data_IF_495959942563
#
_entry.id   IF_495959942563
#
_cell.length_a   1.000
_cell.length_b   1.000
_cell.length_c   1.000
_cell.angle_alpha   90.00
_cell.angle_beta   90.00
_cell.angle_gamma   90.00
#
_symmetry.space_group_name_H-M   'P 1'
#
loop_
_entity.id
_entity.type
_entity.pdbx_description
1 polymer ?
#
# COMPACT_ATOMS: atom_id res chain seq x y z
N UNK A 1 -27.30 73.04 63.88
CA UNK A 1 -26.11 72.57 64.33
C UNK A 1 -25.29 72.23 63.42
N UNK A 2 -24.67 73.19 62.34
CA UNK A 2 -24.04 72.54 61.58
C UNK A 2 -22.65 73.52 62.03
N UNK A 3 -21.24 72.97 62.71
CA UNK A 3 -20.12 72.96 62.97
C UNK A 3 -19.35 72.96 61.46
N UNK A 4 -19.16 74.67 61.21
CA UNK A 4 -18.17 75.08 60.14
C UNK A 4 -16.65 74.34 60.22
N UNK A 5 -16.61 73.29 60.01
CA UNK A 5 -15.55 72.90 60.33
C UNK A 5 -14.20 73.67 59.00
N UNK A 6 -12.75 74.13 59.87
CA UNK A 6 -12.18 75.15 58.90
C UNK A 6 -11.69 74.13 57.52
N UNK A 7 -11.32 75.19 56.52
CA UNK A 7 -11.10 75.08 54.91
C UNK A 7 -10.28 73.31 55.03
N UNK A 8 -8.59 73.82 55.96
CA UNK A 8 -7.73 73.54 55.61
C UNK A 8 -7.98 72.06 55.83
N UNK A 9 -8.98 71.38 57.25
CA UNK A 9 -9.27 70.00 57.62
C UNK A 9 -10.26 69.56 56.72
N UNK A 10 -11.16 70.03 55.88
CA UNK A 10 -11.86 69.55 54.65
C UNK A 10 -10.81 69.60 53.06
N UNK A 11 -9.82 70.21 53.13
CA UNK A 11 -8.72 69.54 51.92
C UNK A 11 -7.73 68.56 52.18
N UNK A 12 -7.86 68.14 53.31
CA UNK A 12 -6.94 66.88 53.91
C UNK A 12 -7.80 65.70 54.09
N UNK A 13 -8.92 65.80 54.49
CA UNK A 13 -9.95 64.79 54.21
C UNK A 13 -10.40 64.52 52.76
N UNK A 14 -10.19 65.33 51.84
CA UNK A 14 -10.80 65.11 50.37
C UNK A 14 -9.79 64.57 49.56
N UNK A 15 -7.87 65.08 50.07
CA UNK A 15 -6.75 64.51 49.59
C UNK A 15 -6.81 62.93 50.36
N UNK A 16 -7.16 62.78 51.24
CA UNK A 16 -7.05 61.31 52.16
C UNK A 16 -8.00 60.21 51.24
N UNK A 17 -9.20 60.46 51.46
CA UNK A 17 -10.03 59.90 50.77
C UNK A 17 -9.93 59.91 49.21
N UNK A 18 -9.22 60.34 48.24
CA UNK A 18 -8.57 60.29 47.08
C UNK A 18 -7.37 59.64 46.98
N UNK A 19 -6.17 59.39 48.08
CA UNK A 19 -5.10 58.60 48.05
C UNK A 19 -6.03 57.31 48.47
N UNK A 20 -6.90 57.30 49.63
CA UNK A 20 -7.75 55.69 49.43
C UNK A 20 -8.18 55.17 48.21
N UNK A 21 -9.07 55.87 47.75
CA UNK A 21 -9.74 55.88 46.36
C UNK A 21 -8.74 55.48 45.29
N UNK A 22 -7.48 55.99 45.26
CA UNK A 22 -6.49 55.51 43.90
C UNK A 22 -5.83 53.84 44.78
N UNK A 23 -5.52 54.04 45.81
CA UNK A 23 -4.81 52.55 46.84
C UNK A 23 -6.11 51.63 46.15
N UNK A 24 -7.29 51.61 46.59
CA UNK A 24 -7.94 50.37 46.04
C UNK A 24 -8.42 50.24 44.82
N UNK A 25 -8.03 51.28 43.79
CA UNK A 25 -8.08 51.31 42.59
C UNK A 25 -6.83 50.01 41.91
N UNK A 26 -5.63 50.76 42.85
CA UNK A 26 -4.48 49.64 42.06
C UNK A 26 -4.20 48.40 42.29
N UNK A 27 -5.39 48.39 43.72
CA UNK A 27 -5.29 46.73 44.46
C UNK A 27 -6.13 46.02 43.23
N UNK A 28 -7.46 46.70 43.28
CA UNK A 28 -8.19 45.90 41.89
C UNK A 28 -7.63 45.74 40.38
N UNK A 29 -6.98 46.53 40.39
CA UNK A 29 -6.30 46.47 38.98
C UNK A 29 -5.21 45.27 39.12
N UNK A 30 -4.53 45.21 40.48
CA UNK A 30 -3.33 44.15 40.38
C UNK A 30 -4.02 42.87 40.49
N UNK A 31 -5.29 42.94 41.58
CA UNK A 31 -5.91 41.94 41.48
C UNK A 31 -6.30 40.86 40.44
N UNK A 32 -7.27 41.91 39.15
CA UNK A 32 -7.49 41.76 38.23
C UNK A 32 -6.54 40.79 36.76
N UNK A 33 -5.04 41.69 36.72
CA UNK A 33 -3.99 41.11 36.08
C UNK A 33 -3.89 39.88 36.78
N UNK A 34 -3.43 40.13 38.12
CA UNK A 34 -2.71 38.59 39.01
C UNK A 34 -4.03 37.12 38.40
N UNK A 35 -5.39 37.61 38.55
CA UNK A 35 -6.56 36.74 38.45
C UNK A 35 -6.28 36.26 36.64
N UNK A 36 -6.14 37.23 35.85
CA UNK A 36 -5.80 37.13 34.53
C UNK A 36 -4.77 36.19 34.04
N UNK A 37 -3.31 36.47 34.20
CA UNK A 37 -1.97 35.54 34.54
C UNK A 37 -2.54 34.12 34.81
N UNK A 38 -3.19 34.07 36.20
CA UNK A 38 -3.08 32.58 36.31
C UNK A 38 -4.56 31.90 35.49
N UNK A 39 -5.26 32.82 34.71
CA UNK A 39 -6.43 32.28 33.94
C UNK A 39 -5.61 31.47 32.38
N UNK A 40 -4.69 32.81 32.02
CA UNK A 40 -3.59 32.38 30.95
C UNK A 40 -2.79 31.13 31.02
N UNK A 41 -1.93 31.36 32.20
CA UNK A 41 -0.86 29.86 32.65
C UNK A 41 -2.05 28.43 32.94
N UNK A 42 -2.61 28.55 33.16
CA UNK A 42 -4.09 27.27 33.88
C UNK A 42 -3.99 27.25 32.10
N UNK A 43 -4.57 28.21 31.03
CA UNK A 43 -5.08 27.69 29.87
C UNK A 43 -3.87 27.20 28.85
N UNK A 44 -2.77 27.50 29.13
CA UNK A 44 -1.24 27.29 28.31
C UNK A 44 -1.10 25.84 28.85
N UNK A 45 -1.17 25.77 29.67
CA UNK A 45 -0.87 24.45 30.99
C UNK A 45 -1.54 23.09 30.09
N UNK A 46 -3.14 23.53 30.17
CA UNK A 46 -4.52 22.94 29.25
C UNK A 46 -4.06 22.40 27.81
N UNK A 47 -3.87 23.47 27.31
CA UNK A 47 -3.38 23.14 25.57
C UNK A 47 -2.12 22.67 25.41
N UNK A 48 -0.86 22.88 26.57
CA UNK A 48 0.26 21.99 26.13
C UNK A 48 -0.09 20.34 26.55
N UNK A 49 -1.19 20.20 27.60
CA UNK A 49 -1.40 18.97 27.93
C UNK A 49 -1.72 18.04 26.39
N UNK A 50 -3.12 19.02 26.02
CA UNK A 50 -3.90 18.65 24.78
C UNK A 50 -3.21 18.68 23.68
N UNK A 51 -2.04 19.40 23.36
CA UNK A 51 -1.02 18.87 22.45
C UNK A 51 -0.68 17.72 22.43
N UNK A 52 0.52 17.40 23.59
CA UNK A 52 0.99 16.38 24.27
C UNK A 52 0.35 15.10 24.35
N UNK A 53 -1.17 14.94 24.74
CA UNK A 53 -2.33 13.79 24.43
C UNK A 53 -2.44 13.52 22.59
N UNK A 54 -2.54 14.32 22.30
CA UNK A 54 -3.00 14.51 20.88
C UNK A 54 -1.44 13.62 19.88
N UNK A 55 -0.83 14.65 20.12
CA UNK A 55 1.01 14.15 20.03
C UNK A 55 1.18 12.36 20.31
N UNK A 56 0.75 11.94 20.79
CA UNK A 56 1.17 10.62 21.83
C UNK A 56 0.10 9.41 20.91
N UNK A 57 -1.48 10.10 20.84
CA UNK A 57 -2.22 9.67 20.07
C UNK A 57 -2.15 9.35 18.77
N UNK A 58 -1.49 10.35 18.26
CA UNK A 58 -1.02 10.21 16.86
C UNK A 58 0.39 9.29 16.73
N UNK A 59 1.10 9.21 17.49
CA UNK A 59 2.05 8.27 17.54
C UNK A 59 1.92 6.80 17.67
N UNK A 60 1.10 6.84 18.49
CA UNK A 60 0.66 5.27 18.34
C UNK A 60 -0.64 4.98 16.97
N UNK A 61 -1.35 5.66 16.07
CA UNK A 61 -1.80 5.44 15.23
C UNK A 61 -0.68 4.56 14.04
N UNK A 62 0.44 5.53 14.07
CA UNK A 62 1.52 5.59 13.35
C UNK A 62 1.87 4.63 13.13
N UNK A 63 2.61 3.79 14.74
CA UNK A 63 3.16 3.22 14.97
C UNK A 63 2.49 1.78 14.24
N UNK A 64 0.98 1.59 14.32
CA UNK A 64 0.56 0.44 14.07
C UNK A 64 -0.11 1.08 12.67
N UNK A 65 0.08 2.18 12.06
CA UNK A 65 -0.21 1.71 10.20
C UNK A 65 1.11 1.03 9.73
N UNK A 66 2.54 1.77 10.29
CA UNK A 66 3.48 1.42 10.31
C UNK A 66 3.82 0.00 10.07
N UNK A 67 3.52 -1.04 11.07
CA UNK A 67 3.28 -2.02 11.55
C UNK A 67 2.81 -2.87 10.05
N UNK A 68 1.61 -2.63 10.25
CA UNK A 68 0.29 -3.27 9.49
C UNK A 68 0.77 -2.69 7.75
N UNK A 69 1.24 -1.70 7.69
CA UNK A 69 2.16 -1.42 5.98
C UNK A 69 3.42 -2.45 5.61
N UNK A 70 4.30 -2.76 6.65
CA UNK A 70 5.21 -3.44 6.80
C UNK A 70 5.19 -4.68 6.45
N UNK A 71 3.32 -5.37 7.58
CA UNK A 71 3.46 -6.70 6.93
C UNK A 71 2.99 -7.09 5.53
N UNK A 72 2.33 -6.16 5.14
CA UNK A 72 1.25 -6.20 4.08
C UNK A 72 2.54 -6.48 2.81
N UNK A 73 3.36 -5.22 2.84
CA UNK A 73 4.92 -5.26 1.91
C UNK A 73 5.03 -6.12 1.95
N UNK A 74 5.53 -6.98 3.08
CA UNK A 74 6.34 -8.20 2.96
C UNK A 74 5.39 -9.34 2.50
N UNK A 75 4.07 -9.78 2.49
CA UNK A 75 3.12 -10.17 1.58
C UNK A 75 3.20 -10.14 0.47
N UNK A 76 3.04 -8.65 -0.09
CA UNK A 76 3.24 -8.52 -1.51
C UNK A 76 4.20 -8.87 -1.94
N UNK A 77 5.68 -8.57 -1.18
CA UNK A 77 6.94 -9.33 -2.16
C UNK A 77 6.90 -10.17 -2.25
N UNK A 78 6.53 -11.12 -1.12
CA UNK A 78 6.47 -12.71 -1.57
C UNK A 78 5.15 -13.32 -2.67
N UNK A 79 4.04 -12.62 -2.87
CA UNK A 79 3.38 -12.70 -4.08
C UNK A 79 3.92 -12.67 -5.29
N UNK A 80 4.74 -11.14 -5.38
CA UNK A 80 5.31 -11.33 -6.56
C UNK A 80 6.73 -11.97 -6.71
N UNK A 81 7.61 -12.16 -5.56
CA UNK A 81 7.96 -13.69 -6.03
C UNK A 81 7.97 -14.72 -6.96
N UNK A 82 6.66 -14.67 -6.21
CA UNK A 82 6.06 -16.28 -6.42
C UNK A 82 5.82 -15.83 -8.03
N UNK A 83 5.35 -14.90 -8.36
CA UNK A 83 4.87 -14.53 -9.87
C UNK A 83 6.08 -14.84 -10.97
N UNK A 84 7.10 -14.37 -10.01
CA UNK A 84 8.32 -14.10 -11.28
C UNK A 84 8.67 -15.45 -11.34
N UNK A 85 8.93 -16.65 -10.56
CA UNK A 85 9.31 -17.94 -10.52
C UNK A 85 7.78 -18.67 -11.17
N UNK A 86 6.57 -18.32 -11.26
CA UNK A 86 6.08 -19.02 -12.16
C UNK A 86 6.29 -18.32 -13.67
N UNK A 87 6.19 -17.49 -13.86
CA UNK A 87 7.14 -16.57 -14.96
C UNK A 87 8.26 -17.18 -15.84
N UNK A 88 9.60 -17.32 -14.47
CA UNK A 88 10.53 -18.17 -15.28
C UNK A 88 10.30 -19.49 -15.81
N UNK A 89 9.70 -19.86 -14.69
CA UNK A 89 9.51 -21.57 -14.99
C UNK A 89 7.96 -21.25 -16.69
N UNK A 90 7.42 -21.03 -16.81
CA UNK A 90 6.69 -20.82 -18.11
C UNK A 90 7.75 -20.24 -19.20
N UNK A 91 8.56 -19.60 -19.13
CA UNK A 91 9.60 -19.23 -20.37
C UNK A 91 10.71 -20.22 -20.19
N UNK A 92 10.68 -21.22 -19.32
CA UNK A 92 11.87 -22.15 -19.38
C UNK A 92 10.92 -23.51 -20.49
N UNK A 93 9.68 -23.73 -19.90
CA UNK A 93 8.85 -24.51 -20.23
C UNK A 93 8.34 -24.27 -22.12
N UNK A 94 7.97 -22.79 -22.44
CA UNK A 94 7.98 -22.85 -23.83
C UNK A 94 9.31 -22.50 -24.74
N UNK A 95 10.40 -22.54 -23.80
CA UNK A 95 11.37 -22.75 -24.48
C UNK A 95 12.03 -24.48 -24.85
N UNK A 96 11.57 -25.39 -24.15
CA UNK A 96 11.49 -26.80 -24.36
C UNK A 96 10.36 -27.27 -25.04
N UNK A 97 9.75 -26.60 -25.34
CA UNK A 97 8.45 -26.45 -26.38
C UNK A 97 8.72 -26.19 -27.71
N UNK A 98 9.25 -25.33 -27.74
CA UNK A 98 10.15 -24.95 -29.13
C UNK A 98 11.10 -25.97 -29.58
N UNK A 99 12.10 -25.97 -29.03
CA UNK A 99 13.12 -27.36 -28.92
C UNK A 99 12.64 -28.96 -29.06
N UNK A 100 11.58 -29.06 -28.77
CA UNK A 100 10.56 -30.35 -29.23
C UNK A 100 10.34 -30.16 -30.35
N UNK A 101 9.66 -29.07 -30.95
CA UNK A 101 8.83 -28.57 -31.87
C UNK A 101 9.96 -28.31 -33.35
N UNK A 102 10.90 -28.13 -33.00
CA UNK A 102 11.87 -28.34 -33.84
C UNK A 102 12.37 -29.80 -34.27
N UNK A 103 13.12 -30.62 -33.21
CA UNK A 103 13.48 -31.38 -33.55
C UNK A 103 12.39 -32.37 -34.14
N UNK A 104 10.90 -32.25 -34.10
CA UNK A 104 9.91 -32.98 -34.51
C UNK A 104 9.99 -32.28 -36.52
N UNK A 105 9.81 -31.06 -36.54
CA UNK A 105 9.86 -30.63 -37.67
C UNK A 105 11.43 -31.59 -38.57
N UNK A 106 12.55 -31.64 -37.83
CA UNK A 106 13.69 -32.30 -38.30
C UNK A 106 13.35 -33.29 -38.62
N UNK A 107 12.61 -34.67 -38.06
CA UNK A 107 12.03 -35.64 -37.53
C UNK A 107 11.22 -36.21 -39.06
N UNK A 108 10.43 -35.16 -39.33
CA UNK A 108 9.66 -35.06 -40.30
C UNK A 108 10.37 -35.12 -41.56
N UNK A 109 11.12 -34.17 -41.59
CA UNK A 109 11.79 -33.83 -42.47
C UNK A 109 13.02 -34.78 -43.24
N UNK A 110 13.25 -35.71 -42.56
CA UNK A 110 14.23 -37.05 -42.27
C UNK A 110 13.51 -37.80 -43.27
N UNK A 111 12.57 -38.57 -42.63
CA UNK A 111 10.92 -39.06 -42.90
C UNK A 111 10.72 -38.99 -44.08
N UNK A 112 10.49 -37.47 -44.95
CA UNK A 112 10.44 -37.54 -46.12
C UNK A 112 11.44 -37.42 -47.04
N UNK A 113 12.96 -37.07 -46.67
CA UNK A 113 14.41 -37.68 -47.54
C UNK A 113 14.05 -38.86 -47.89
N UNK A 114 14.00 -39.69 -46.62
CA UNK A 114 13.79 -41.17 -46.76
C UNK A 114 13.23 -41.63 -47.49
N UNK A 115 11.79 -41.36 -47.85
CA UNK A 115 10.94 -41.36 -48.74
C UNK A 115 10.84 -41.47 -50.30
N UNK A 116 11.98 -40.40 -50.55
CA UNK A 116 11.85 -39.95 -52.06
C UNK A 116 13.29 -40.61 -52.24
N UNK A 117 14.67 -40.79 -51.50
CA UNK A 117 14.81 -41.68 -51.71
C UNK A 117 15.24 -42.86 -52.33
N UNK A 118 14.13 -43.60 -51.46
CA UNK A 118 13.70 -45.08 -51.35
C UNK A 118 13.11 -45.60 -53.20
N UNK A 119 12.77 -44.67 -54.01
CA UNK A 119 12.78 -45.38 -55.24
C UNK A 119 11.47 -45.78 -55.56
N UNK A 120 10.55 -46.21 -54.47
CA UNK A 120 9.29 -46.60 -54.79
C UNK A 120 8.35 -45.72 -55.00
N UNK A 121 8.14 -45.32 -56.61
CA UNK A 121 7.40 -45.45 -57.19
C UNK A 121 5.70 -45.49 -56.51
N UNK A 122 5.05 -44.92 -55.74
CA UNK A 122 3.91 -44.89 -54.79
C UNK A 122 2.81 -44.80 -56.67
N UNK A 123 2.11 -45.72 -56.82
CA UNK A 123 1.57 -45.70 -57.89
C UNK A 123 0.08 -44.98 -56.76
N UNK A 124 -0.43 -43.60 -57.02
CA UNK A 124 -1.61 -43.10 -56.06
C UNK A 124 -0.78 -41.61 -55.96
N UNK A 125 -0.69 -40.89 -56.89
CA UNK A 125 -0.15 -39.59 -57.29
C UNK A 125 -1.77 -38.48 -56.99
N UNK A 126 -2.39 -38.87 -55.27
CA UNK A 126 -3.79 -38.09 -55.18
C UNK A 126 -3.23 -37.30 -54.09
N UNK A 127 -1.69 -37.75 -52.89
CA UNK A 127 -1.56 -37.39 -52.00
C UNK A 127 -0.55 -36.00 -51.72
N UNK A 128 -0.70 -35.24 -53.26
CA UNK A 128 0.19 -33.72 -53.18
C UNK A 128 -1.06 -33.21 -52.73
N UNK A 129 -2.44 -33.10 -52.17
CA UNK A 129 -3.24 -31.77 -51.91
C UNK A 129 -4.13 -31.96 -50.38
N UNK A 130 -3.56 -33.01 -49.85
CA UNK A 130 -4.03 -33.49 -48.64
C UNK A 130 -3.16 -33.23 -47.46
N UNK A 131 -3.07 -32.50 -46.07
CA UNK A 131 -2.33 -32.36 -45.43
C UNK A 131 -1.54 -33.47 -45.21
N UNK A 132 -0.47 -33.69 -44.89
CA UNK A 132 -0.08 -35.59 -44.07
C UNK A 132 -0.04 -35.94 -43.16
N UNK A 133 -1.36 -36.47 -42.78
CA UNK A 133 -1.55 -36.47 -40.82
C UNK A 133 -0.40 -36.49 -39.94
N UNK A 134 0.41 -36.73 -40.50
CA UNK A 134 1.71 -36.42 -39.30
C UNK A 134 1.88 -34.52 -38.91
N UNK A 135 1.56 -34.19 -40.06
CA UNK A 135 1.74 -32.56 -40.29
C UNK A 135 0.34 -31.99 -39.42
N UNK A 136 -0.60 -32.87 -39.92
CA UNK A 136 -1.80 -32.52 -39.05
C UNK A 136 -2.28 -32.17 -37.44
N UNK A 137 -1.47 -33.49 -36.79
CA UNK A 137 -1.52 -34.17 -35.58
C UNK A 137 -0.27 -33.32 -34.81
N UNK A 138 0.95 -32.64 -35.83
CA UNK A 138 1.89 -31.93 -35.09
C UNK A 138 1.58 -30.41 -34.91
N UNK A 139 0.53 -30.12 -35.83
CA UNK A 139 0.10 -28.55 -36.26
C UNK A 139 -1.25 -28.66 -34.43
N UNK A 140 -2.28 -29.48 -34.31
CA UNK A 140 -2.89 -29.51 -33.30
C UNK A 140 -2.19 -29.80 -32.02
N UNK A 141 -1.12 -30.30 -31.96
CA UNK A 141 -0.46 -30.88 -30.73
C UNK A 141 0.26 -29.70 -30.34
N UNK A 142 0.80 -29.05 -31.44
CA UNK A 142 1.35 -27.11 -31.29
C UNK A 142 -0.27 -26.23 -30.60
N UNK A 143 -0.68 -26.31 -31.18
CA UNK A 143 -1.93 -25.41 -31.14
C UNK A 143 -2.15 -25.81 -29.25
N UNK A 144 -2.84 -26.97 -28.94
CA UNK A 144 -3.50 -27.39 -27.93
C UNK A 144 -2.35 -26.69 -26.64
N UNK A 145 -1.04 -27.62 -27.00
CA UNK A 145 0.39 -27.14 -26.24
C UNK A 145 0.18 -25.36 -25.79
N UNK A 146 0.16 -25.25 -26.64
CA UNK A 146 0.32 -23.33 -26.74
C UNK A 146 -0.93 -22.92 -26.11
N UNK A 147 -1.88 -23.43 -25.84
CA UNK A 147 -3.55 -22.80 -24.97
C UNK A 147 -3.25 -23.31 -23.99
N UNK A 148 -2.61 -24.22 -23.53
CA UNK A 148 -2.32 -24.67 -22.83
C UNK A 148 -1.89 -24.06 -20.98
N UNK A 149 -0.36 -23.85 -22.13
CA UNK A 149 0.45 -22.86 -21.78
C UNK A 149 -0.19 -21.33 -21.48
N UNK A 150 -0.94 -20.83 -22.29
CA UNK A 150 -1.62 -19.80 -22.14
C UNK A 150 -2.24 -19.53 -20.58
N UNK A 151 -3.55 -20.82 -20.43
CA UNK A 151 -4.17 -20.88 -19.72
C UNK A 151 -3.50 -21.42 -18.40
N UNK A 152 -2.38 -22.01 -18.59
CA UNK A 152 -1.47 -22.36 -17.05
C UNK A 152 -0.75 -20.98 -16.50
N UNK A 153 -0.04 -20.42 -17.66
CA UNK A 153 0.46 -18.59 -17.06
C UNK A 153 -0.67 -17.81 -16.12
N UNK A 154 -2.42 -18.09 -16.71
CA UNK A 154 -3.27 -16.73 -16.62
C UNK A 154 -3.62 -17.72 -14.72
N UNK A 155 -3.79 -19.26 -14.69
CA UNK A 155 -4.25 -20.08 -13.50
C UNK A 155 -2.87 -19.24 -13.08
N UNK A 156 -1.69 -19.87 -12.65
CA UNK A 156 -1.14 -19.21 -12.03
C UNK A 156 -0.89 -17.92 -11.30
N UNK A 157 -0.92 -16.64 -12.03
CA UNK A 157 -1.50 -15.76 -11.66
C UNK A 157 -2.21 -15.55 -10.75
N UNK A 158 -3.54 -15.54 -11.26
CA UNK A 158 -4.76 -15.59 -10.42
C UNK A 158 -4.54 -16.47 -9.32
N UNK A 159 -4.34 -17.66 -9.43
CA UNK A 159 -3.93 -17.92 -7.97
C UNK A 159 -2.74 -17.38 -7.29
N UNK A 160 -1.74 -17.28 -7.25
CA UNK A 160 -0.71 -16.41 -6.65
C UNK A 160 -1.16 -14.90 -6.04
N UNK A 161 -2.08 -14.17 -7.14
CA UNK A 161 -2.87 -13.12 -6.18
C UNK A 161 -3.79 -13.09 -5.09
N UNK A 162 -4.71 -14.61 -5.72
CA UNK A 162 -5.78 -15.10 -4.65
C UNK A 162 -4.86 -15.20 -3.26
N UNK A 163 -4.13 -16.08 -3.92
CA UNK A 163 -3.33 -16.49 -1.83
C UNK A 163 -2.34 -15.41 -1.30
N UNK A 164 -2.33 -14.17 -2.35
CA UNK A 164 -1.47 -12.79 -1.55
C UNK A 164 -2.39 -12.37 -1.30
N UNK A 165 -3.60 -11.85 -1.82
CA UNK A 165 -4.78 -11.48 -0.82
C UNK A 165 -5.57 -12.28 0.24
N UNK A 166 -5.53 -13.48 0.48
CA UNK A 166 -5.73 -14.49 1.35
C UNK A 166 -4.79 -13.78 2.65
N UNK A 167 -3.32 -14.48 2.44
CA UNK A 167 -2.63 -14.04 3.04
C UNK A 167 -2.48 -12.67 3.74
N UNK A 168 -2.52 -11.51 2.87
CA UNK A 168 -2.33 -9.89 3.88
C UNK A 168 -3.49 -9.96 4.78
N UNK A 169 -5.02 -10.41 4.26
CA UNK A 169 -6.20 -10.36 5.23
C UNK A 169 -5.58 -10.97 6.70
N UNK A 170 -5.17 -12.12 6.58
CA UNK A 170 -4.88 -13.03 7.43
C UNK A 170 -3.89 -12.39 8.01
N UNK A 171 -2.73 -11.92 7.72
CA UNK A 171 -1.79 -11.07 8.51
C UNK A 171 -2.24 -9.92 9.45
N UNK A 172 -3.22 -9.59 9.00
CA UNK A 172 -3.86 -8.44 9.68
C UNK A 172 -4.94 -8.92 10.83
N UNK A 173 -5.25 -9.73 11.02
CA UNK A 173 -6.31 -10.23 11.47
C UNK A 173 -5.56 -11.72 12.91
N UNK A 174 -4.28 -11.59 11.94
CA UNK A 174 -3.54 -12.81 13.41
C UNK A 174 -2.89 -12.28 14.71
N UNK A 175 -3.68 -12.50 15.77
CA UNK A 175 -2.95 -11.42 16.87
C UNK A 175 -1.84 -12.30 17.43
#
# INVERSE_FOLDING_TARGET
MMALMSPKVWVALVIAFLLAMVGAQQVRVSNAKAAQSRTAAEFSAYQATQAESARLAERSRRDTEQRWAATVEGVSNEGQQKIDVARADAERAGAAEQRVQQRVAAFLSAIRRAAEDSGVATTGATASARSDPLDLLSYLFARADSTAGELAEALDRSRISGQTCEKAYDSLIAK
#
